data_IF_183562699754
#
_entry.id   IF_183562699754
#
_cell.length_a   1.000
_cell.length_b   1.000
_cell.length_c   1.000
_cell.angle_alpha   90.00
_cell.angle_beta   90.00
_cell.angle_gamma   90.00
#
_symmetry.space_group_name_H-M   'P 1'
#
loop_
_entity.id
_entity.type
_entity.pdbx_description
1 polymer ?
#
# COMPACT_ATOMS: atom_id res chain seq x y z
N UNK A 1 -18.44 -17.93 -23.22
CA UNK A 1 -17.59 -17.12 -22.10
C UNK A 1 -16.63 -16.38 -22.20
N UNK A 2 -16.35 -15.70 -20.79
CA UNK A 2 -15.79 -14.43 -21.13
C UNK A 2 -14.06 -15.01 -20.82
N UNK A 3 -12.69 -14.63 -21.33
CA UNK A 3 -11.25 -14.95 -21.32
C UNK A 3 -11.02 -13.72 -20.48
N UNK A 4 -10.53 -14.76 -19.52
CA UNK A 4 -9.40 -12.99 -18.65
C UNK A 4 -8.59 -12.98 -19.17
N UNK A 5 -8.25 -12.06 -19.99
CA UNK A 5 -6.76 -11.71 -21.01
C UNK A 5 -5.99 -10.72 -20.05
N UNK A 6 -4.59 -11.01 -20.54
CA UNK A 6 -4.01 -10.08 -19.86
C UNK A 6 -4.24 -8.73 -19.26
N UNK A 7 -4.62 -8.20 -20.85
CA UNK A 7 -5.71 -7.09 -20.40
C UNK A 7 -6.34 -6.87 -19.58
N UNK A 8 -7.33 -7.54 -18.98
CA UNK A 8 -8.14 -7.39 -17.53
C UNK A 8 -7.45 -7.44 -16.81
N UNK A 9 -6.18 -8.30 -16.82
CA UNK A 9 -5.60 -7.48 -15.24
C UNK A 9 -4.02 -6.51 -15.18
N UNK A 10 -4.24 -5.91 -16.53
CA UNK A 10 -3.65 -4.55 -16.56
C UNK A 10 -4.73 -3.26 -16.19
N UNK A 11 -6.07 -3.67 -16.67
CA UNK A 11 -7.14 -2.76 -16.25
C UNK A 11 -7.07 -2.95 -14.93
N UNK A 12 -7.45 -4.20 -13.98
CA UNK A 12 -7.60 -4.19 -13.04
C UNK A 12 -6.45 -3.32 -11.99
N UNK A 13 -5.73 -3.89 -12.03
CA UNK A 13 -4.01 -3.50 -11.85
C UNK A 13 -4.02 -1.36 -11.46
N UNK A 14 -4.25 -0.71 -12.96
CA UNK A 14 -4.30 0.69 -13.36
C UNK A 14 -5.34 1.15 -12.44
N UNK A 15 -6.58 1.08 -12.33
CA UNK A 15 -7.96 0.81 -11.34
C UNK A 15 -6.92 0.79 -9.88
N UNK A 16 -6.45 -0.18 -9.21
CA UNK A 16 -6.08 0.11 -8.36
C UNK A 16 -5.20 0.66 -7.84
N UNK A 17 -4.18 1.20 -8.92
CA UNK A 17 -3.20 2.17 -8.29
C UNK A 17 -4.01 3.50 -8.65
N UNK A 18 -4.73 3.89 -9.56
CA UNK A 18 -5.39 5.07 -9.95
C UNK A 18 -6.21 5.51 -8.14
N UNK A 19 -6.65 4.43 -7.54
CA UNK A 19 -7.74 4.51 -6.60
C UNK A 19 -6.31 4.82 -5.20
N UNK A 20 -5.28 3.78 -5.17
CA UNK A 20 -4.20 4.54 -4.20
C UNK A 20 -3.45 5.97 -4.19
N UNK A 21 -3.28 6.06 -5.77
CA UNK A 21 -3.04 7.69 -5.35
C UNK A 21 -4.07 8.82 -5.49
N UNK A 22 -5.36 8.24 -5.68
CA UNK A 22 -6.37 9.37 -5.03
C UNK A 22 -6.40 9.30 -3.75
N UNK A 23 -6.31 8.43 -2.75
CA UNK A 23 -6.14 7.86 -1.57
C UNK A 23 -4.89 8.96 -0.69
N UNK A 24 -3.77 9.15 -1.45
CA UNK A 24 -2.66 9.59 -0.74
C UNK A 24 -3.08 10.98 -1.42
N UNK A 25 -3.82 11.71 -2.44
CA UNK A 25 -4.11 12.98 -2.51
C UNK A 25 -5.22 13.60 -1.69
N UNK A 26 -6.23 12.96 -1.47
CA UNK A 26 -7.53 13.24 -0.83
C UNK A 26 -7.44 13.14 0.74
N UNK A 27 -6.02 12.07 1.35
CA UNK A 27 -6.31 11.70 2.66
C UNK A 27 -4.94 12.30 3.27
N UNK A 28 -4.55 13.18 2.67
CA UNK A 28 -2.78 13.37 2.86
C UNK A 28 -2.44 13.37 4.51
N UNK A 29 -3.41 14.13 5.11
CA UNK A 29 -3.23 13.96 6.70
C UNK A 29 -3.43 12.87 7.56
N UNK A 30 -4.01 12.01 6.95
CA UNK A 30 -4.03 10.76 7.86
C UNK A 30 -3.14 9.38 7.43
N UNK A 31 -2.18 9.51 8.43
CA UNK A 31 -1.11 8.14 7.62
C UNK A 31 -1.59 6.91 7.74
N UNK A 32 -2.33 6.48 8.34
CA UNK A 32 -2.89 5.07 8.11
C UNK A 32 -3.26 4.86 6.58
N UNK A 33 -4.16 6.23 6.09
CA UNK A 33 -5.04 5.93 4.94
C UNK A 33 -3.69 6.10 3.67
N UNK A 34 -3.32 7.07 3.63
CA UNK A 34 -1.29 6.94 3.21
C UNK A 34 -0.56 5.64 3.02
N UNK A 35 -0.69 4.74 3.93
CA UNK A 35 -0.29 3.89 4.26
C UNK A 35 -0.59 2.69 3.52
N UNK A 36 -2.01 2.72 3.54
CA UNK A 36 -3.23 1.69 2.64
C UNK A 36 -2.98 1.70 1.54
N UNK A 37 -2.77 3.47 1.10
CA UNK A 37 -3.13 3.56 -0.41
C UNK A 37 -1.20 3.19 -1.06
N UNK A 38 -0.43 3.08 -0.34
CA UNK A 38 0.52 3.14 -0.76
C UNK A 38 0.38 1.09 -1.24
N UNK A 39 -0.27 0.86 -0.17
CA UNK A 39 -0.08 -0.54 -0.23
C UNK A 39 -0.87 -1.26 -1.87
N UNK A 40 -1.84 -0.10 -1.97
CA UNK A 40 -2.90 -0.37 -2.68
C UNK A 40 -1.76 -0.44 -4.27
N UNK A 41 -1.50 0.58 -4.15
CA UNK A 41 -0.21 0.81 -5.35
C UNK A 41 0.41 -0.41 -6.04
N UNK A 42 1.10 -0.77 -4.51
CA UNK A 42 2.16 -1.99 -4.72
C UNK A 42 1.09 -3.16 -5.10
N UNK A 43 0.14 -3.49 -4.74
CA UNK A 43 -0.64 -4.44 -4.68
C UNK A 43 -0.97 -4.27 -6.19
N UNK A 44 -1.15 -2.87 -7.00
CA UNK A 44 -1.54 -3.07 -8.71
C UNK A 44 -0.23 -3.78 -9.03
N UNK A 45 0.99 -3.03 -8.55
CA UNK A 45 2.62 -3.78 -9.41
C UNK A 45 2.41 -4.57 -9.45
N UNK A 46 2.13 -5.87 -8.33
CA UNK A 46 2.34 -6.64 -8.40
C UNK A 46 1.33 -7.71 -8.95
N UNK A 47 0.53 -7.59 -9.22
CA UNK A 47 -0.64 -8.39 -10.21
C UNK A 47 0.24 -8.08 -11.55
N UNK A 48 0.51 -6.72 -11.97
CA UNK A 48 0.89 -6.27 -13.13
C UNK A 48 1.82 -7.63 -13.53
N UNK A 49 3.25 -7.75 -12.85
CA UNK A 49 4.23 -8.77 -12.68
C UNK A 49 3.93 -9.82 -12.99
N UNK A 50 2.51 -10.50 -11.87
CA UNK A 50 2.38 -11.72 -12.28
C UNK A 50 1.88 -11.96 -12.99
N UNK A 51 1.00 -11.18 -13.91
CA UNK A 51 0.31 -11.07 -15.02
C UNK A 51 1.13 -11.39 -16.49
N UNK A 52 2.49 -10.42 -16.15
CA UNK A 52 3.57 -10.38 -17.21
C UNK A 52 4.16 -11.65 -17.07
N UNK A 53 4.16 -12.59 -15.46
CA UNK A 53 5.40 -14.06 -15.59
C UNK A 53 4.67 -15.15 -16.00
N UNK A 54 3.45 -14.99 -16.88
CA UNK A 54 2.54 -16.14 -17.46
C UNK A 54 2.85 -16.33 -18.86
N UNK A 55 3.29 -14.69 -19.10
CA UNK A 55 3.92 -14.64 -20.69
C UNK A 55 5.74 -14.43 -21.31
N UNK A 56 6.25 -13.76 -19.87
CA UNK A 56 7.74 -13.79 -20.02
C UNK A 56 8.29 -14.64 -19.16
N UNK A 57 8.36 -15.30 -18.51
CA UNK A 57 8.72 -16.54 -17.89
C UNK A 57 9.58 -15.90 -16.54
N UNK A 58 10.71 -17.19 -16.34
CA UNK A 58 10.75 -16.80 -14.93
C UNK A 58 11.38 -15.73 -14.42
N UNK A 59 12.49 -14.97 -14.97
CA UNK A 59 13.11 -13.58 -15.05
C UNK A 59 11.88 -12.87 -14.19
N UNK A 60 10.43 -12.66 -14.88
CA UNK A 60 9.58 -11.51 -14.71
C UNK A 60 8.95 -12.25 -12.78
N UNK A 61 8.86 -13.45 -12.82
CA UNK A 61 8.58 -14.30 -11.60
C UNK A 61 9.40 -13.71 -10.15
N UNK A 62 10.94 -13.76 -10.97
CA UNK A 62 12.47 -13.39 -9.91
C UNK A 62 11.83 -12.27 -9.23
N UNK A 63 11.83 -11.28 -10.40
CA UNK A 63 11.19 -9.77 -10.20
C UNK A 63 10.25 -9.59 -9.42
N UNK A 64 9.39 -10.27 -9.54
CA UNK A 64 8.30 -10.11 -8.83
C UNK A 64 8.33 -10.78 -7.37
N UNK A 65 9.01 -11.57 -7.07
CA UNK A 65 9.09 -11.84 -5.79
C UNK A 65 10.24 -10.94 -4.91
N UNK A 66 11.36 -10.07 -5.51
CA UNK A 66 11.78 -9.27 -5.26
C UNK A 66 10.94 -8.31 -4.59
N UNK A 67 9.73 -7.85 -5.58
CA UNK A 67 8.67 -6.76 -5.68
C UNK A 67 8.05 -6.94 -3.87
N UNK A 68 7.79 -8.17 -3.80
CA UNK A 68 7.00 -8.56 -2.65
C UNK A 68 8.09 -8.51 -1.24
N UNK A 69 8.92 -8.40 -1.65
CA UNK A 69 10.16 -8.87 -0.38
C UNK A 69 10.35 -6.86 -0.10
N UNK A 70 10.68 -6.96 -0.95
CA UNK A 70 10.48 -5.03 -0.68
C UNK A 70 9.50 -4.44 -0.67
N UNK A 71 8.21 -4.79 -0.52
CA UNK A 71 6.89 -4.59 -0.21
C UNK A 71 6.68 -5.07 1.21
N UNK A 72 7.01 -6.19 1.30
CA UNK A 72 6.96 -6.93 2.62
C UNK A 72 7.70 -6.04 3.93
N UNK A 73 9.05 -5.83 3.61
CA UNK A 73 9.98 -4.69 4.31
C UNK A 73 9.40 -3.33 4.21
N UNK A 74 8.55 -2.80 3.35
CA UNK A 74 7.93 -1.66 3.57
C UNK A 74 6.88 -1.15 4.49
N UNK A 75 6.00 -2.66 4.39
CA UNK A 75 4.93 -2.97 5.25
C UNK A 75 5.30 -2.75 6.73
N UNK A 76 6.20 -3.66 7.13
CA UNK A 76 6.87 -4.07 8.46
C UNK A 76 7.54 -2.43 9.28
N UNK A 77 8.22 -1.64 8.51
CA UNK A 77 8.37 -0.28 8.28
C UNK A 77 7.39 0.64 8.42
N UNK A 78 5.80 0.35 7.98
CA UNK A 78 4.94 1.57 8.05
C UNK A 78 4.16 0.92 9.50
N UNK A 79 4.60 -0.46 9.78
CA UNK A 79 3.63 -0.63 11.01
C UNK A 79 4.46 -0.34 11.84
N UNK A 80 5.58 -0.48 12.19
CA UNK A 80 6.69 0.81 13.29
C UNK A 80 6.05 1.97 13.66
N UNK A 81 6.52 2.77 12.00
CA UNK A 81 5.93 3.86 12.42
C UNK A 81 4.47 4.17 13.38
N UNK A 82 3.55 3.44 12.48
CA UNK A 82 2.02 3.14 13.27
C UNK A 82 1.96 2.94 14.47
N UNK A 83 3.28 2.22 15.14
CA UNK A 83 3.21 1.81 16.47
C UNK A 83 3.33 3.43 16.97
N UNK A 84 4.75 3.92 16.81
CA UNK A 84 5.36 5.32 17.21
C UNK A 84 4.30 6.19 17.39
N UNK A 85 3.79 6.25 15.31
CA UNK A 85 2.72 7.52 15.75
C UNK A 85 1.23 7.55 17.02
N UNK A 86 1.07 5.96 16.42
CA UNK A 86 -0.44 6.02 17.94
C UNK A 86 0.45 5.98 19.46
N UNK A 87 1.60 6.05 19.48
CA UNK A 87 1.77 6.01 21.03
C UNK A 87 2.05 7.60 21.19
N UNK A 88 2.38 8.33 19.91
CA UNK A 88 2.86 9.70 20.56
C UNK A 88 1.68 10.20 20.82
N UNK A 89 0.32 9.93 19.55
CA UNK A 89 -0.37 10.50 19.49
C UNK A 89 -1.41 10.68 20.95
N UNK A 90 -1.48 9.18 21.56
CA UNK A 90 -1.82 9.26 23.08
C UNK A 90 -1.52 10.01 23.76
N UNK A 91 -0.41 9.97 24.09
CA UNK A 91 0.70 10.69 24.83
C UNK A 91 0.24 12.15 25.12
N UNK A 92 0.02 12.57 23.96
CA UNK A 92 -0.68 13.82 23.71
C UNK A 92 -1.92 14.20 23.76
N UNK A 93 -2.53 13.23 23.37
CA UNK A 93 -3.99 13.84 23.48
C UNK A 93 -4.48 13.15 25.58
N UNK A 94 -3.47 12.63 26.01
CA UNK A 94 -3.52 12.40 27.38
C UNK A 94 -2.77 14.02 27.81
N UNK A 95 -2.17 14.88 27.90
CA UNK A 95 -1.35 16.07 27.84
C UNK A 95 -2.45 16.96 27.87
N UNK A 96 -3.28 16.81 26.61
CA UNK A 96 -4.31 17.78 26.26
C UNK A 96 -5.59 17.70 27.28
N UNK A 97 -6.00 16.65 27.60
CA UNK A 97 -6.91 16.52 28.91
C UNK A 97 -6.69 16.72 29.64
N UNK A 98 -5.09 16.95 30.58
CA UNK A 98 -5.18 17.46 31.62
C UNK A 98 -4.58 19.01 31.31
N UNK A 99 -4.18 19.40 30.46
CA UNK A 99 -4.23 20.97 30.62
C UNK A 99 -5.90 21.62 30.68
N UNK A 100 -6.32 21.03 29.76
CA UNK A 100 -8.25 21.40 29.80
C UNK A 100 -8.54 21.14 31.18
N UNK A 101 -8.22 20.53 31.85
CA UNK A 101 -8.91 20.43 33.75
C UNK A 101 -7.89 21.09 34.08
N UNK A 102 -7.04 21.24 34.07
CA UNK A 102 -5.92 21.81 35.03
C UNK A 102 -5.83 23.43 34.74
#
# INVERSE_FOLDING_TARGET
MMEITLGHYLTVAAILFTLGIFGIFLNRKNVIIILMSVELMLLAVNINLVAFSTHLGDLVQVFAMFVLTVAAAEAAIGLAILVVYFRNRGSIAVEDINMMKG
#
